data_IF_424303712120
#
_entry.id   IF_424303712120
#
_cell.length_a   1.000
_cell.length_b   1.000
_cell.length_c   1.000
_cell.angle_alpha   90.00
_cell.angle_beta   90.00
_cell.angle_gamma   90.00
#
_symmetry.space_group_name_H-M   'P 1'
#
loop_
_entity.id
_entity.type
_entity.pdbx_description
1 polymer ?
#
# COMPACT_ATOMS: atom_id res chain seq x y z
N UNK A 1 -21.35 12.43 2.92
CA UNK A 1 -21.63 11.43 3.73
C UNK A 1 -21.39 10.11 3.95
N UNK A 2 -21.28 9.74 5.23
CA UNK A 2 -20.36 8.42 6.08
C UNK A 2 -21.44 7.21 5.20
N UNK A 3 -20.59 6.63 3.96
CA UNK A 3 -21.48 5.42 3.32
C UNK A 3 -21.18 3.88 4.17
N UNK A 4 -19.98 3.76 5.07
CA UNK A 4 -19.05 3.10 5.96
C UNK A 4 -17.94 3.63 6.91
N UNK A 5 -18.62 2.77 8.19
CA UNK A 5 -18.03 2.81 9.35
C UNK A 5 -17.20 1.76 9.96
N UNK A 6 -16.14 1.46 10.65
CA UNK A 6 -15.93 0.78 11.09
C UNK A 6 -15.32 1.32 12.22
N UNK A 7 -15.64 0.25 13.56
CA UNK A 7 -14.44 0.85 15.17
C UNK A 7 -13.70 -0.85 15.87
N UNK A 8 -12.99 -0.60 15.92
CA UNK A 8 -12.09 -1.68 16.73
C UNK A 8 -11.98 -1.55 18.03
N UNK A 9 -11.96 -0.66 19.00
CA UNK A 9 -11.79 -0.35 20.18
C UNK A 9 -13.11 -0.04 20.90
N UNK A 10 -13.74 1.33 20.91
CA UNK A 10 -14.83 1.88 21.35
C UNK A 10 -15.62 2.07 20.22
N UNK A 11 -17.22 2.66 20.54
CA UNK A 11 -17.92 3.10 19.40
C UNK A 11 -17.67 4.29 19.94
N UNK A 12 -17.78 4.95 18.93
CA UNK A 12 -17.22 6.93 18.54
C UNK A 12 -18.55 7.22 17.91
N UNK A 13 -19.49 8.20 18.56
CA UNK A 13 -20.48 8.89 18.12
C UNK A 13 -20.00 9.38 16.39
N UNK A 14 -20.90 9.32 15.67
CA UNK A 14 -20.86 9.63 14.28
C UNK A 14 -20.79 11.52 14.33
N UNK A 15 -21.29 12.24 15.34
CA UNK A 15 -21.12 13.48 15.21
C UNK A 15 -19.74 14.05 15.56
N UNK A 16 -18.65 12.88 15.62
CA UNK A 16 -17.11 13.46 15.64
C UNK A 16 -16.87 13.80 14.14
N UNK A 17 -17.46 13.22 13.37
CA UNK A 17 -17.34 13.69 11.63
C UNK A 17 -17.89 14.95 11.68
N UNK A 18 -18.60 15.24 12.39
CA UNK A 18 -18.96 16.79 11.29
C UNK A 18 -17.92 17.64 11.54
N UNK A 19 -17.27 17.61 12.53
CA UNK A 19 -15.69 18.30 12.29
C UNK A 19 -15.21 18.29 11.55
N UNK A 20 -14.89 16.92 11.00
CA UNK A 20 -14.78 16.81 9.39
C UNK A 20 -14.88 17.64 8.03
N UNK A 21 -16.40 17.25 8.72
CA UNK A 21 -16.99 17.81 7.53
C UNK A 21 -17.42 19.23 7.23
N UNK A 22 -16.79 20.08 8.66
CA UNK A 22 -16.81 21.33 8.59
C UNK A 22 -15.19 21.98 8.28
N UNK A 23 -14.41 21.25 8.44
CA UNK A 23 -12.90 21.43 7.54
C UNK A 23 -13.24 20.94 6.41
N UNK A 24 -13.38 19.92 5.48
CA UNK A 24 -14.21 19.65 4.51
C UNK A 24 -14.63 21.22 3.53
N UNK A 25 -15.86 21.51 4.01
CA UNK A 25 -16.41 22.99 3.73
C UNK A 25 -15.73 24.31 3.24
N UNK A 26 -14.78 24.24 4.29
CA UNK A 26 -14.23 25.46 4.79
C UNK A 26 -12.71 25.65 3.50
N UNK A 27 -12.46 24.41 3.25
CA UNK A 27 -10.93 23.86 1.73
C UNK A 27 -12.04 24.81 0.37
N UNK A 28 -11.47 24.77 -0.45
CA UNK A 28 -11.58 24.87 -1.88
C UNK A 28 -11.30 23.56 -2.56
N UNK A 29 -10.07 23.42 -2.48
CA UNK A 29 -9.85 21.74 -2.91
C UNK A 29 -10.01 20.41 -1.86
N UNK A 30 -10.25 19.66 -2.46
CA UNK A 30 -9.74 18.21 -1.31
C UNK A 30 -8.53 17.85 -0.89
N UNK A 31 -7.32 18.25 -1.16
CA UNK A 31 -6.24 18.39 -0.96
C UNK A 31 -5.60 19.23 0.33
N UNK A 32 -6.81 21.03 0.23
CA UNK A 32 -6.36 21.71 1.15
C UNK A 32 -6.93 21.43 2.54
N UNK A 33 -7.64 20.33 2.59
CA UNK A 33 -8.01 19.80 4.12
C UNK A 33 -7.01 19.14 5.00
N UNK A 34 -7.02 20.36 5.91
CA UNK A 34 -5.91 19.00 6.73
C UNK A 34 -5.40 18.36 7.30
N UNK A 35 -4.34 16.98 6.78
CA UNK A 35 -4.47 16.02 7.07
C UNK A 35 -4.92 15.69 8.49
N UNK A 36 -4.88 16.38 9.96
CA UNK A 36 -5.27 16.65 11.31
C UNK A 36 -5.40 17.52 11.77
N UNK A 37 -6.78 16.93 12.15
CA UNK A 37 -8.27 17.84 12.79
C UNK A 37 -7.89 17.32 14.46
N UNK A 38 -7.80 18.22 15.31
CA UNK A 38 -7.84 18.45 16.74
C UNK A 38 -9.33 18.57 17.14
N UNK A 39 -9.84 17.66 17.62
CA UNK A 39 -10.99 17.63 18.66
C UNK A 39 -10.89 18.02 20.03
N UNK A 40 -11.92 18.12 20.56
CA UNK A 40 -11.86 18.19 22.63
C UNK A 40 -11.57 17.04 23.03
N UNK A 41 -11.77 16.18 22.41
CA UNK A 41 -11.65 14.62 22.80
C UNK A 41 -10.77 13.37 22.33
N UNK A 42 -10.45 14.25 21.16
CA UNK A 42 -10.40 13.04 19.68
C UNK A 42 -9.55 13.44 18.94
N UNK A 43 -8.71 12.89 18.20
CA UNK A 43 -8.13 13.06 16.67
C UNK A 43 -8.54 12.86 15.68
N UNK A 44 -8.91 13.46 13.96
CA UNK A 44 -8.98 13.20 13.35
C UNK A 44 -8.09 12.95 12.72
N UNK A 45 -7.93 12.12 11.61
CA UNK A 45 -6.46 12.18 10.59
C UNK A 45 -7.45 11.38 9.37
N UNK A 46 -7.32 12.33 8.09
CA UNK A 46 -7.83 11.44 6.75
C UNK A 46 -6.54 12.04 6.07
N UNK A 47 -7.23 10.86 4.74
CA UNK A 47 -6.42 11.25 3.79
C UNK A 47 -7.04 11.50 2.48
N UNK A 48 -6.97 11.80 1.10
CA UNK A 48 -8.34 11.61 0.12
C UNK A 48 -7.14 11.49 -1.16
N UNK A 49 -7.62 10.25 -1.75
CA UNK A 49 -7.43 9.81 -2.99
C UNK A 49 -8.41 9.01 -3.36
N UNK A 50 -8.44 9.11 -5.23
CA UNK A 50 -9.40 8.91 -6.00
C UNK A 50 -10.96 9.08 -5.75
N UNK A 51 -10.97 10.60 -4.96
CA UNK A 51 -12.05 11.36 -4.53
C UNK A 51 -12.60 10.98 -3.40
N UNK A 52 -12.07 9.33 -2.82
CA UNK A 52 -12.99 9.20 -1.39
C UNK A 52 -11.64 9.39 -0.49
N UNK A 53 -12.89 10.02 0.69
CA UNK A 53 -11.81 10.18 2.03
C UNK A 53 -11.77 9.04 3.37
N UNK A 54 -10.69 8.92 3.35
CA UNK A 54 -10.32 7.87 4.38
C UNK A 54 -10.41 8.59 5.90
N UNK A 55 -10.75 7.94 6.66
CA UNK A 55 -10.57 9.16 8.00
C UNK A 55 -10.69 8.31 9.14
N UNK A 56 -9.66 8.04 10.22
CA UNK A 56 -9.61 7.63 11.33
C UNK A 56 -9.35 8.19 12.49
N UNK A 57 -10.45 7.96 13.46
CA UNK A 57 -10.93 8.53 14.73
C UNK A 57 -9.89 7.88 15.79
N UNK A 58 -8.55 8.40 16.51
CA UNK A 58 -7.95 8.48 17.42
C UNK A 58 -8.70 9.09 18.81
N UNK A 59 -8.64 7.97 19.62
CA UNK A 59 -8.85 8.65 21.23
C UNK A 59 -7.77 9.45 22.18
N UNK A 60 -6.64 8.19 21.48
CA UNK A 60 -5.26 8.56 22.39
C UNK A 60 -4.35 9.28 21.37
N UNK A 61 -3.20 9.92 21.70
CA UNK A 61 -2.11 10.25 20.65
C UNK A 61 -0.71 9.28 20.17
N UNK A 62 -1.08 9.34 19.04
CA UNK A 62 -0.38 8.47 18.13
C UNK A 62 0.40 9.20 17.05
N UNK A 63 1.80 8.69 16.48
CA UNK A 63 2.23 9.00 15.70
C UNK A 63 1.46 9.38 14.16
N UNK A 64 1.09 10.82 13.59
CA UNK A 64 0.16 10.63 12.48
C UNK A 64 0.44 10.21 11.52
N UNK A 65 1.71 10.41 11.22
CA UNK A 65 2.39 9.76 9.72
C UNK A 65 2.17 8.62 9.76
N UNK A 66 2.09 7.55 11.19
CA UNK A 66 1.78 6.56 11.18
C UNK A 66 0.75 5.61 10.46
N UNK A 67 -0.60 6.36 10.94
CA UNK A 67 -2.02 6.56 11.18
C UNK A 67 -2.33 6.63 9.19
N UNK A 68 -1.27 7.94 8.59
CA UNK A 68 -1.90 7.89 7.50
C UNK A 68 -1.54 6.77 6.21
N UNK A 69 0.35 6.97 6.59
CA UNK A 69 0.27 5.34 6.16
C UNK A 69 -0.11 4.41 6.17
N UNK A 70 -0.57 3.83 7.21
CA UNK A 70 -1.72 3.26 6.99
C UNK A 70 -2.86 3.19 6.67
N UNK A 71 -3.74 4.43 6.39
CA UNK A 71 -5.12 4.60 5.55
C UNK A 71 -4.53 4.66 4.00
N UNK A 72 -3.41 4.82 3.94
CA UNK A 72 -2.56 4.62 2.07
C UNK A 72 -2.64 3.47 1.86
N UNK A 73 -1.95 2.34 3.21
CA UNK A 73 -2.27 1.08 2.48
C UNK A 73 -3.74 0.53 2.91
N UNK A 74 -4.54 0.50 3.11
CA UNK A 74 -6.25 0.30 3.13
C UNK A 74 -6.05 0.15 1.80
N UNK A 75 -6.17 1.45 1.39
CA UNK A 75 -6.73 1.59 -0.03
C UNK A 75 -5.57 1.57 -1.14
N UNK A 76 -4.34 1.17 -1.38
CA UNK A 76 -3.78 0.37 -1.93
C UNK A 76 -4.08 -1.29 -2.00
N UNK A 77 -4.48 -1.81 -1.03
CA UNK A 77 -5.17 -3.12 -0.80
C UNK A 77 -6.45 -3.50 -1.41
N UNK A 78 -7.70 -1.95 -1.33
CA UNK A 78 -8.39 -2.25 -2.08
C UNK A 78 -8.30 -2.33 -3.60
N UNK A 79 -7.67 -1.32 -4.06
CA UNK A 79 -7.29 -1.17 -5.20
C UNK A 79 -6.80 -2.38 -6.20
N UNK A 80 -5.79 -3.10 -5.40
CA UNK A 80 -4.95 -4.96 -4.98
C UNK A 80 -6.27 -5.68 -5.51
N UNK A 81 -7.28 -5.60 -4.42
CA UNK A 81 -7.91 -6.51 -4.50
C UNK A 81 -9.56 -5.99 -5.87
N UNK A 82 -9.95 -5.11 -5.73
CA UNK A 82 -11.08 -4.61 -6.70
C UNK A 82 -10.83 -4.26 -7.93
N UNK A 83 -9.46 -3.87 -8.32
CA UNK A 83 -8.93 -3.21 -9.53
C UNK A 83 -9.35 -1.61 -9.48
N UNK A 84 -10.29 -1.36 -8.79
CA UNK A 84 -10.84 -0.40 -8.85
C UNK A 84 -11.17 0.54 -7.08
N UNK A 85 -10.57 1.30 -6.67
CA UNK A 85 -11.12 2.10 -5.43
C UNK A 85 -12.10 2.71 -5.67
N UNK A 86 -13.71 2.76 -5.97
CA UNK A 86 -14.90 3.43 -5.91
C UNK A 86 -15.75 3.45 -4.97
N UNK A 87 -16.71 3.77 -4.22
CA UNK A 87 -17.77 4.19 -3.47
C UNK A 87 -18.61 3.01 -4.22
N UNK A 88 -18.81 2.91 -5.35
CA UNK A 88 -19.99 1.67 -5.62
C UNK A 88 -19.00 0.13 -5.35
N UNK A 89 -17.88 -0.09 -6.05
CA UNK A 89 -16.88 -1.46 -5.94
C UNK A 89 -17.42 -1.62 -4.55
N UNK A 90 -16.72 -0.51 -3.34
CA UNK A 90 -16.90 -1.07 -1.72
C UNK A 90 -17.81 -1.17 -1.71
N UNK A 91 -19.20 -0.54 -1.98
CA UNK A 91 -20.85 -0.76 -1.40
C UNK A 91 -20.56 -2.49 -2.32
N UNK A 92 -20.94 -2.79 -3.07
CA UNK A 92 -21.19 -3.92 -3.97
C UNK A 92 -20.38 -5.13 -3.33
N UNK A 93 -18.93 -5.05 -2.56
CA UNK A 93 -18.47 -5.66 -1.84
C UNK A 93 -18.38 -5.31 -0.26
N UNK A 94 -19.16 -5.05 0.37
CA UNK A 94 -19.04 -4.46 1.92
C UNK A 94 -18.59 -5.81 2.80
N UNK A 95 -19.20 -7.04 2.24
CA UNK A 95 -18.67 -8.13 3.51
C UNK A 95 -16.46 -8.44 3.38
N UNK A 96 -16.65 -8.27 1.98
CA UNK A 96 -15.05 -8.52 1.85
C UNK A 96 -14.20 -7.27 2.35
N UNK A 97 -14.48 -6.38 2.54
CA UNK A 97 -14.38 -4.79 3.07
C UNK A 97 -14.06 -4.95 4.15
N UNK A 98 -14.89 -5.59 5.17
CA UNK A 98 -15.04 -5.28 7.06
C UNK A 98 -14.34 -6.69 6.69
N UNK A 99 -14.17 -7.84 6.29
CA UNK A 99 -13.03 -8.80 6.62
C UNK A 99 -11.90 -8.30 6.74
N UNK A 100 -11.51 -7.97 5.47
CA UNK A 100 -10.11 -6.95 4.99
C UNK A 100 -9.56 -5.90 5.92
N UNK A 101 -10.65 -5.14 6.98
CA UNK A 101 -10.28 -4.31 7.52
C UNK A 101 -10.10 -4.97 9.03
N UNK A 102 -10.57 -5.85 9.35
CA UNK A 102 -10.29 -6.93 11.13
C UNK A 102 -9.28 -7.11 10.74
N UNK A 103 -8.47 -8.47 9.56
CA UNK A 103 -7.79 -8.93 8.96
C UNK A 103 -6.19 -7.75 9.46
N UNK A 104 -6.36 -6.49 8.68
CA UNK A 104 -5.13 -5.71 8.68
C UNK A 104 -5.14 -4.75 10.06
N UNK A 105 -6.28 -5.09 10.94
CA UNK A 105 -5.56 -4.27 12.08
C UNK A 105 -6.35 -4.59 13.20
N UNK A 106 -5.81 -4.74 13.99
CA UNK A 106 -6.56 -5.51 15.78
C UNK A 106 -6.14 -4.89 16.77
N UNK A 107 -7.43 -4.23 17.38
CA UNK A 107 -7.07 -3.17 18.75
C UNK A 107 -6.89 -1.85 18.71
N UNK A 108 -6.33 -1.26 17.08
CA UNK A 108 -5.64 -0.60 16.76
C UNK A 108 -3.99 -0.38 16.57
N UNK A 109 -3.56 -1.60 16.28
CA UNK A 109 -2.65 -2.02 15.45
C UNK A 109 -2.70 -2.76 14.37
N UNK A 110 -1.79 -2.01 13.61
CA UNK A 110 -1.56 -2.66 12.42
C UNK A 110 -1.31 -4.21 12.40
N UNK A 111 -1.81 -5.65 12.09
CA UNK A 111 -1.30 -6.89 11.98
C UNK A 111 -0.67 -7.31 10.54
N UNK A 112 -1.72 -7.77 9.59
CA UNK A 112 -1.40 -8.33 8.39
C UNK A 112 -1.43 -7.37 7.05
N UNK A 113 -0.96 -6.49 6.73
CA UNK A 113 -1.04 -5.21 5.70
C UNK A 113 -0.30 -6.18 4.52
N UNK A 114 0.59 -6.83 4.20
CA UNK A 114 0.54 -7.46 2.63
C UNK A 114 -0.57 -8.19 2.13
N UNK A 115 -0.90 -8.00 0.88
CA UNK A 115 -2.00 -8.08 -0.07
C UNK A 115 -1.84 -9.78 -0.23
N UNK A 116 -0.79 -9.99 -0.37
CA UNK A 116 -0.54 -11.33 -0.75
C UNK A 116 -0.77 -12.53 0.04
N UNK A 117 -0.78 -11.94 1.34
CA UNK A 117 -0.94 -12.60 2.84
C UNK A 117 -1.98 -12.28 2.61
N UNK A 118 -3.07 -11.17 2.78
CA UNK A 118 -4.68 -10.92 2.64
C UNK A 118 -5.22 -11.93 1.74
N UNK A 119 -4.52 -12.41 1.04
CA UNK A 119 -5.62 -12.90 -0.56
C UNK A 119 -5.96 -14.52 -0.38
N UNK A 120 -4.23 -14.99 0.85
CA UNK A 120 -4.97 -16.63 1.18
C UNK A 120 -5.83 -16.88 2.48
N UNK A 121 -5.74 -15.67 3.00
CA UNK A 121 -6.85 -15.77 4.29
C UNK A 121 -8.29 -15.53 3.97
N UNK A 122 -8.17 -14.26 3.24
CA UNK A 122 -9.33 -13.64 2.32
C UNK A 122 -9.58 -13.42 0.62
N UNK A 123 -10.38 -14.71 0.33
CA UNK A 123 -10.57 -14.66 -1.60
C UNK A 123 -11.08 -13.64 -1.88
N UNK A 124 -10.03 -13.07 -3.19
CA UNK A 124 -11.21 -11.95 -3.75
C UNK A 124 -12.05 -12.28 -4.42
N UNK A 125 -13.35 -11.71 -4.69
CA UNK A 125 -14.43 -12.00 -5.40
C UNK A 125 -14.23 -12.49 -6.84
N UNK A 126 -13.21 -11.78 -7.43
CA UNK A 126 -13.03 -12.52 -8.95
C UNK A 126 -12.57 -13.82 -9.16
N UNK A 127 -11.72 -14.24 -8.13
CA UNK A 127 -11.28 -15.98 -7.75
C UNK A 127 -12.47 -16.41 -7.15
N UNK A 128 -12.80 -15.99 -6.55
CA UNK A 128 -14.22 -16.91 -6.26
C UNK A 128 -15.11 -17.67 -7.89
N UNK A 129 -15.23 -16.35 -8.70
CA UNK A 129 -16.55 -16.36 -10.02
C UNK A 129 -15.59 -17.53 -10.32
N UNK A 130 -14.18 -17.60 -10.76
CA UNK A 130 -13.38 -18.74 -11.02
C UNK A 130 -13.70 -19.93 -10.92
N UNK A 131 -13.26 -19.50 -9.71
CA UNK A 131 -13.15 -21.46 -8.58
C UNK A 131 -14.61 -22.13 -8.72
N UNK A 132 -15.70 -21.10 -8.59
CA UNK A 132 -17.62 -21.45 -8.38
C UNK A 132 -17.56 -22.27 -9.42
N UNK A 133 -16.90 -22.16 -10.57
CA UNK A 133 -17.38 -22.71 -11.91
C UNK A 133 -16.64 -23.98 -12.42
N UNK A 134 -16.13 -24.53 -11.18
CA UNK A 134 -14.96 -25.84 -11.25
C UNK A 134 -15.34 -26.91 -9.64
N UNK A 135 -15.91 -26.29 -8.49
CA UNK A 135 -16.11 -27.35 -7.55
C UNK A 135 -17.81 -26.91 -7.14
N UNK A 136 -18.73 -27.89 -7.02
CA UNK A 136 -19.94 -27.86 -6.41
C UNK A 136 -19.65 -28.30 -4.63
N UNK A 137 -20.37 -27.30 -3.44
CA UNK A 137 -20.53 -27.96 -2.16
C UNK A 137 -18.81 -27.29 -1.37
N UNK A 138 -18.90 -26.62 -0.88
CA UNK A 138 -18.41 -25.96 0.41
C UNK A 138 -17.77 -24.49 0.45
N UNK A 139 -18.52 -23.51 1.24
CA UNK A 139 -18.52 -21.95 0.89
C UNK A 139 -18.35 -21.64 2.34
N UNK A 140 -17.02 -21.64 2.73
CA UNK A 140 -16.39 -21.07 3.72
C UNK A 140 -15.58 -20.08 2.90
N UNK A 141 -15.75 -18.39 2.97
CA UNK A 141 -14.96 -17.98 2.47
C UNK A 141 -13.91 -17.02 3.44
N UNK A 142 -13.32 -18.38 4.41
CA UNK A 142 -12.02 -18.29 5.47
C UNK A 142 -11.61 -19.61 5.36
N UNK A 143 -10.08 -19.64 5.18
CA UNK A 143 -9.55 -20.61 5.16
C UNK A 143 -9.36 -21.14 7.02
N UNK A 144 -9.54 -22.48 6.96
CA UNK A 144 -9.32 -23.55 8.17
C UNK A 144 -7.86 -23.73 8.55
N UNK A 145 -7.22 -23.25 7.80
CA UNK A 145 -5.85 -23.75 7.72
C UNK A 145 -4.76 -22.12 7.72
N UNK A 146 -3.96 -22.19 9.10
CA UNK A 146 -3.30 -21.61 9.47
C UNK A 146 -2.36 -21.70 8.02
N UNK A 147 -2.15 -20.65 7.20
CA UNK A 147 -1.67 -19.87 6.59
C UNK A 147 0.26 -20.46 6.86
N UNK A 148 0.87 -21.25 5.65
CA UNK A 148 2.26 -21.36 6.34
C UNK A 148 2.87 -20.03 5.80
N UNK A 149 2.64 -19.14 5.20
CA UNK A 149 2.94 -17.06 5.02
C UNK A 149 2.94 -16.61 6.24
N UNK A 150 2.12 -17.12 8.07
CA UNK A 150 2.38 -16.84 9.08
C UNK A 150 3.65 -17.21 10.12
N UNK A 151 4.65 -18.25 9.65
CA UNK A 151 5.23 -18.27 9.93
C UNK A 151 6.42 -18.33 9.17
N UNK A 152 6.40 -18.04 8.31
CA UNK A 152 7.76 -17.09 7.29
C UNK A 152 8.28 -15.74 7.61
N UNK A 153 9.78 -15.72 7.71
CA UNK A 153 9.85 -14.51 8.03
C UNK A 153 10.00 -13.25 6.41
N UNK A 154 8.82 -13.73 5.77
CA UNK A 154 9.18 -13.58 3.99
C UNK A 154 7.54 -13.10 3.89
N UNK A 155 6.58 -12.15 4.53
CA UNK A 155 5.32 -11.93 4.37
C UNK A 155 4.41 -11.57 3.40
N UNK A 156 5.18 -11.05 2.15
CA UNK A 156 5.17 -10.03 1.29
C UNK A 156 5.01 -11.61 -0.45
N UNK A 157 5.63 -12.86 0.12
CA UNK A 157 5.39 -14.01 -1.12
C UNK A 157 4.85 -14.88 -0.33
N UNK A 158 4.05 -15.52 -1.19
CA UNK A 158 3.23 -16.52 -0.53
C UNK A 158 4.12 -18.57 -1.44
N UNK A 159 4.12 -19.48 -0.49
CA UNK A 159 4.42 -20.45 -0.76
C UNK A 159 4.00 -21.13 -2.04
N UNK A 160 4.79 -22.39 -2.79
CA UNK A 160 3.91 -22.70 -4.40
C UNK A 160 3.36 -21.98 -4.97
N UNK A 161 3.35 -20.67 -5.31
CA UNK A 161 3.48 -20.21 -5.95
C UNK A 161 3.96 -21.02 -7.43
N UNK A 162 2.97 -20.94 -8.61
CA UNK A 162 3.47 -21.50 -9.75
C UNK A 162 2.93 -21.19 -11.17
N UNK A 163 3.75 -20.89 -12.00
CA UNK A 163 3.58 -19.97 -13.51
C UNK A 163 4.42 -21.20 -14.69
N UNK A 164 3.61 -21.14 -16.15
CA UNK A 164 3.52 -21.86 -16.83
C UNK A 164 5.00 -21.31 -17.38
N UNK A 165 4.91 -20.14 -17.31
CA UNK A 165 6.08 -19.47 -17.69
C UNK A 165 7.24 -18.31 -16.97
N UNK A 166 7.92 -18.74 -16.75
CA UNK A 166 8.78 -17.78 -15.14
C UNK A 166 8.85 -16.16 -16.18
N UNK A 167 8.69 -15.71 -15.71
CA UNK A 167 9.00 -13.74 -16.29
C UNK A 167 8.72 -12.92 -15.16
N UNK A 168 10.05 -11.92 -15.66
CA UNK A 168 10.15 -10.72 -14.31
C UNK A 168 10.47 -9.46 -15.49
N UNK A 169 9.65 -8.76 -15.20
CA UNK A 169 9.71 -7.22 -15.60
C UNK A 169 10.20 -6.42 -14.92
N UNK A 170 10.96 -5.62 -15.24
CA UNK A 170 11.48 -4.29 -14.42
C UNK A 170 11.36 -3.37 -15.09
N UNK A 171 10.31 -2.35 -14.86
CA UNK A 171 10.06 -0.79 -15.33
C UNK A 171 11.09 0.32 -14.75
N UNK A 172 11.91 0.49 -15.17
CA UNK A 172 12.52 2.20 -14.75
C UNK A 172 12.04 3.28 -15.77
N UNK A 173 11.57 4.50 -14.66
CA UNK A 173 10.62 5.20 -14.47
C UNK A 173 11.54 6.80 -14.00
N UNK A 174 11.80 7.41 -14.73
CA UNK A 174 12.32 8.71 -14.45
C UNK A 174 11.96 10.06 -14.64
N UNK A 175 11.88 10.96 -13.78
CA UNK A 175 11.41 12.28 -14.13
C UNK A 175 12.59 13.59 -13.59
N UNK A 176 12.36 14.11 -14.67
CA UNK A 176 13.46 14.98 -14.90
C UNK A 176 12.96 16.40 -14.37
N UNK A 177 13.43 17.23 -13.59
CA UNK A 177 12.74 18.77 -12.62
C UNK A 177 14.10 19.36 -13.23
N UNK A 178 13.72 20.15 -14.27
CA UNK A 178 14.91 21.47 -14.30
C UNK A 178 14.18 22.36 -14.66
N UNK A 179 15.19 23.49 -13.79
CA UNK A 179 14.78 25.02 -14.12
C UNK A 179 16.08 26.04 -14.78
N UNK A 180 16.06 26.05 -15.73
CA UNK A 180 17.12 26.87 -16.90
C UNK A 180 16.24 28.00 -16.75
N UNK A 181 17.51 29.16 -16.49
CA UNK A 181 17.69 30.15 -16.75
C UNK A 181 17.25 31.28 -18.25
N UNK A 182 17.15 32.08 -18.44
CA UNK A 182 17.30 32.62 -19.71
C UNK A 182 18.51 32.57 -20.63
N UNK A 183 19.50 32.46 -19.84
CA UNK A 183 20.73 32.11 -20.66
C UNK A 183 21.35 31.00 -21.11
N UNK A 184 20.09 29.74 -20.67
CA UNK A 184 20.49 28.59 -21.16
C UNK A 184 21.17 27.37 -19.89
N UNK A 185 21.32 28.31 -18.63
CA UNK A 185 22.09 27.93 -17.85
C UNK A 185 21.14 26.86 -16.56
N UNK A 186 21.64 25.95 -16.52
CA UNK A 186 20.58 24.70 -15.88
C UNK A 186 21.10 25.41 -14.18
N UNK A 187 19.66 26.09 -13.91
CA UNK A 187 19.86 26.71 -12.29
C UNK A 187 19.78 25.08 -11.47
N UNK A 188 18.58 24.12 -11.79
CA UNK A 188 18.55 22.93 -10.98
C UNK A 188 18.35 21.94 -11.73
N UNK A 189 18.56 20.74 -11.69
CA UNK A 189 18.46 19.47 -12.22
C UNK A 189 18.40 18.42 -11.46
N UNK A 190 17.04 17.96 -11.18
CA UNK A 190 17.08 16.86 -10.33
C UNK A 190 16.31 15.85 -10.94
N UNK A 191 16.43 14.46 -10.58
CA UNK A 191 15.62 13.38 -11.06
C UNK A 191 15.45 12.75 -9.83
N UNK A 192 13.89 12.43 -9.81
CA UNK A 192 12.94 11.24 -9.61
C UNK A 192 12.89 10.13 -9.88
N UNK A 193 13.41 9.07 -9.42
CA UNK A 193 13.33 7.84 -10.07
C UNK A 193 12.65 6.60 -9.23
N UNK A 194 11.50 6.09 -9.72
CA UNK A 194 11.29 4.59 -9.21
C UNK A 194 11.58 3.29 -10.38
N UNK A 195 11.59 2.09 -9.47
CA UNK A 195 11.40 0.87 -10.54
C UNK A 195 10.14 0.21 -9.74
N UNK A 196 9.27 -0.18 -10.89
CA UNK A 196 8.11 -0.71 -10.83
C UNK A 196 8.52 -2.22 -11.26
N UNK A 197 7.93 -3.26 -10.65
CA UNK A 197 8.36 -4.70 -10.91
C UNK A 197 6.76 -5.55 -11.22
N UNK A 198 7.00 -6.34 -12.16
CA UNK A 198 5.72 -7.42 -12.74
C UNK A 198 6.74 -8.59 -12.65
N UNK A 199 6.23 -9.52 -11.12
CA UNK A 199 7.20 -10.64 -11.00
C UNK A 199 6.04 -11.84 -11.15
N UNK A 200 6.21 -13.09 -12.24
CA UNK A 200 5.94 -13.99 -12.02
C UNK A 200 6.45 -15.31 -12.53
N UNK A 201 7.07 -15.53 -11.32
CA UNK A 201 8.27 -16.32 -10.99
C UNK A 201 7.71 -17.66 -9.69
N UNK A 202 7.99 -18.69 -10.38
CA UNK A 202 7.45 -20.04 -9.56
C UNK A 202 8.12 -19.94 -7.77
N UNK A 203 7.91 -20.76 -7.57
CA UNK A 203 8.78 -20.93 -6.18
C UNK A 203 8.89 -19.61 -5.17
N UNK A 204 10.42 -19.85 -4.60
CA UNK A 204 11.17 -19.00 -3.52
C UNK A 204 11.82 -17.87 -4.51
N UNK A 205 12.03 -17.41 -5.60
CA UNK A 205 13.23 -16.88 -6.32
C UNK A 205 14.04 -15.92 -5.56
N UNK A 206 15.41 -15.91 -5.26
CA UNK A 206 16.48 -15.01 -4.48
C UNK A 206 16.97 -14.18 -5.87
N UNK A 207 16.61 -13.22 -5.93
CA UNK A 207 16.83 -12.11 -7.36
C UNK A 207 17.87 -11.13 -6.60
N UNK A 208 18.98 -11.07 -7.46
CA UNK A 208 19.94 -9.86 -7.39
C UNK A 208 20.02 -8.83 -8.39
N UNK A 209 19.78 -7.46 -8.11
CA UNK A 209 19.71 -6.53 -9.36
C UNK A 209 21.00 -6.08 -8.48
N UNK A 210 21.65 -5.03 -9.38
CA UNK A 210 22.89 -4.33 -9.47
C UNK A 210 22.89 -2.87 -10.34
N UNK A 211 22.84 -1.77 -10.06
CA UNK A 211 22.92 -0.39 -10.75
C UNK A 211 24.50 -0.64 -11.04
N UNK A 212 25.09 0.02 -12.13
CA UNK A 212 26.63 0.60 -12.84
C UNK A 212 26.98 1.48 -11.87
N UNK A 213 26.23 2.69 -10.98
CA UNK A 213 26.89 3.64 -10.37
C UNK A 213 25.56 4.12 -9.09
N UNK A 214 25.67 3.17 -8.22
CA UNK A 214 24.93 2.91 -7.01
C UNK A 214 25.33 4.66 -6.25
N UNK A 215 26.28 5.03 -6.73
CA UNK A 215 26.94 6.26 -5.84
C UNK A 215 26.06 7.47 -6.02
N UNK A 216 25.50 7.47 -7.40
CA UNK A 216 24.38 8.53 -7.88
C UNK A 216 23.34 8.60 -7.14
N UNK A 217 22.42 7.37 -6.77
CA UNK A 217 21.43 7.57 -5.73
C UNK A 217 21.68 8.16 -4.34
N UNK A 218 21.24 9.81 -4.19
CA UNK A 218 21.02 10.31 -2.65
C UNK A 218 20.44 9.89 -2.25
N UNK A 219 19.11 9.79 -2.02
CA UNK A 219 17.72 9.51 -1.03
C UNK A 219 17.37 8.22 -1.63
N UNK A 220 17.11 7.07 -0.73
CA UNK A 220 16.64 5.57 -1.91
C UNK A 220 15.37 5.18 -0.37
N UNK A 221 14.59 5.06 -1.27
CA UNK A 221 13.35 4.17 -0.08
C UNK A 221 13.51 2.74 -0.97
N UNK A 222 13.41 1.79 -0.18
CA UNK A 222 13.80 0.48 -0.42
C UNK A 222 12.08 -0.57 0.30
N UNK A 223 12.17 -1.36 -1.13
CA UNK A 223 10.85 -2.00 -0.45
C UNK A 223 11.04 -3.33 0.57
N UNK A 224 10.16 -3.34 1.87
CA UNK A 224 10.54 -4.33 2.61
C UNK A 224 11.11 -5.69 2.34
N UNK A 225 11.28 -5.99 1.06
CA UNK A 225 11.36 -7.32 0.67
C UNK A 225 13.08 -7.60 0.29
N UNK A 226 13.76 -5.97 0.13
CA UNK A 226 15.06 -5.86 -0.27
C UNK A 226 15.99 -6.22 1.29
N UNK A 227 17.21 -6.85 1.32
CA UNK A 227 18.28 -6.62 2.13
C UNK A 227 18.66 -5.33 2.90
N UNK A 228 18.50 -5.08 3.23
CA UNK A 228 18.84 -3.92 3.73
C UNK A 228 20.50 -3.46 4.49
N UNK A 229 20.88 -4.87 4.89
CA UNK A 229 22.64 -4.97 5.32
C UNK A 229 23.36 -4.79 3.82
N UNK A 230 22.89 -5.68 2.76
CA UNK A 230 23.46 -5.93 1.72
C UNK A 230 23.21 -4.67 0.99
N UNK A 231 22.17 -4.05 1.00
CA UNK A 231 22.57 -2.84 -0.02
C UNK A 231 23.80 -1.51 0.78
N UNK A 232 23.21 -1.88 1.89
CA UNK A 232 24.25 -0.63 2.64
C UNK A 232 25.72 -1.26 2.37
N UNK A 233 26.06 -2.51 2.18
CA UNK A 233 27.24 -2.80 1.94
C UNK A 233 27.92 -3.09 1.03
N UNK A 234 27.18 -3.57 0.37
CA UNK A 234 27.49 -3.26 -1.67
C UNK A 234 27.00 -2.95 -2.33
N UNK A 235 26.07 -1.93 -2.12
CA UNK A 235 25.06 -0.96 -2.75
C UNK A 235 24.87 -2.26 -3.68
N UNK A 236 23.79 -3.54 -3.58
CA UNK A 236 23.25 -4.44 -4.30
C UNK A 236 22.04 -4.64 -3.75
N UNK A 237 21.22 -4.88 -4.68
CA UNK A 237 19.52 -5.19 -4.35
C UNK A 237 19.42 -6.46 -4.53
N UNK A 238 19.01 -7.24 -3.10
CA UNK A 238 19.19 -8.69 -3.04
C UNK A 238 17.87 -8.48 -2.38
N UNK A 239 16.89 -9.56 -2.75
CA UNK A 239 15.30 -9.55 -2.87
C UNK A 239 14.77 -11.29 -3.02
N UNK A 240 13.93 -11.53 -2.14
CA UNK A 240 12.83 -12.41 -2.70
C UNK A 240 11.54 -11.75 -3.12
N UNK A 241 11.44 -11.50 -4.48
CA UNK A 241 10.38 -10.47 -4.71
C UNK A 241 8.62 -11.10 -4.33
N UNK A 242 8.16 -9.95 -4.08
CA UNK A 242 6.46 -10.40 -3.66
C UNK A 242 6.08 -10.96 -5.10
N UNK A 243 4.98 -11.67 -5.44
CA UNK A 243 4.40 -11.81 -6.16
C UNK A 243 3.69 -10.92 -7.11
N UNK A 244 3.38 -10.74 -8.62
CA UNK A 244 2.73 -9.68 -9.40
C UNK A 244 3.11 -8.41 -9.58
N UNK A 245 2.89 -6.97 -9.49
CA UNK A 245 2.95 -6.39 -9.37
C UNK A 245 3.24 -5.29 -7.79
N UNK A 246 4.82 -5.19 -7.88
CA UNK A 246 5.27 -4.02 -6.73
C UNK A 246 6.21 -2.50 -6.76
N UNK A 247 6.12 -1.56 -6.20
CA UNK A 247 7.48 -1.03 -6.34
C UNK A 247 8.61 -1.01 -5.37
N UNK A 248 9.73 -1.79 -6.34
CA UNK A 248 10.57 -2.08 -5.78
C UNK A 248 11.82 -1.56 -4.98
N UNK A 249 11.73 -0.17 -5.52
CA UNK A 249 12.41 0.66 -5.21
C UNK A 249 12.37 2.13 -5.49
N UNK A 250 12.18 3.17 -5.09
CA UNK A 250 12.48 4.77 -5.31
C UNK A 250 13.64 5.60 -5.08
N UNK A 251 13.94 6.39 -6.01
CA UNK A 251 15.34 7.34 -5.69
C UNK A 251 15.34 8.38 -6.10
N UNK A 252 16.22 9.48 -5.57
CA UNK A 252 15.98 10.70 -5.85
C UNK A 252 17.79 10.91 -6.01
N UNK A 253 18.31 12.14 -7.53
CA UNK A 253 19.07 11.94 -7.51
C UNK A 253 19.26 13.23 -7.71
N UNK A 254 20.28 14.35 -7.05
CA UNK A 254 20.18 15.60 -6.71
C UNK A 254 20.85 15.98 -8.28
N UNK A 255 21.10 17.64 -8.42
CA UNK A 255 21.91 18.14 -9.28
C UNK A 255 23.43 17.90 -8.44
N UNK A 256 24.13 17.24 -8.67
CA UNK A 256 25.68 17.27 -8.76
C UNK A 256 26.13 19.06 -8.31
N UNK A 257 26.70 18.99 -7.55
CA UNK A 257 27.31 20.62 -6.60
C UNK A 257 28.98 20.72 -7.90
#
# INVERSE_FOLDING_TARGET
EVFMEKHWKTVVSKSICDYFFEAQKKSANPEDVSPVIATPHHYLINICRNNLYFVAVLTNESAPLFVIEFLHRIMDVFEDYFTACTETTLKDNYVIVYELLDEMLDSGLPLVTETNTLKELIKPPNLLRKVANLVTGDSTNVSDALTSSQLSNIPWRRLGVKYANNEAYFDLIEEIDAIIDRNGTTIMGEIQGYIDCCVKLSGMPDLTLTFVNPRLLDDVSLHPCIRLKKWESEKSLSFIPPDGNFRLISYHIGSQK
#
